data_IF_866111147805
#
_entry.id   IF_866111147805
#
_cell.length_a   1.000
_cell.length_b   1.000
_cell.length_c   1.000
_cell.angle_alpha   90.00
_cell.angle_beta   90.00
_cell.angle_gamma   90.00
#
_symmetry.space_group_name_H-M   'P 1'
#
loop_
_entity.id
_entity.type
_entity.pdbx_description
1 polymer ?
#
# COMPACT_ATOMS: atom_id res chain seq x y z
N UNK A 1 29.05 -2.13 20.04
CA UNK A 1 27.77 -2.54 18.63
C UNK A 1 27.13 -3.91 19.78
N UNK A 2 26.43 -3.86 19.72
CA UNK A 2 25.50 -5.11 20.68
C UNK A 2 24.75 -5.78 19.58
N UNK A 3 24.81 -6.43 18.64
CA UNK A 3 25.00 -7.36 17.64
C UNK A 3 23.89 -8.17 18.02
N UNK A 4 23.08 -7.97 18.45
CA UNK A 4 21.84 -8.80 19.47
C UNK A 4 20.12 -8.35 18.99
N UNK A 5 19.56 -9.66 18.60
CA UNK A 5 18.44 -9.47 18.44
C UNK A 5 17.82 -9.00 19.15
N UNK A 6 16.77 -8.00 19.50
CA UNK A 6 15.93 -7.61 20.41
C UNK A 6 14.39 -8.35 20.27
N UNK A 7 13.33 -8.71 21.46
CA UNK A 7 12.08 -8.93 20.96
C UNK A 7 11.28 -7.42 21.31
N UNK A 8 10.70 -7.15 20.03
CA UNK A 8 9.75 -5.85 20.01
C UNK A 8 8.26 -6.52 20.53
N UNK A 9 7.43 -5.26 20.88
CA UNK A 9 5.61 -5.46 21.11
C UNK A 9 5.17 -6.45 20.04
N UNK A 10 4.48 -7.40 20.14
CA UNK A 10 3.91 -8.44 19.12
C UNK A 10 2.86 -7.59 18.03
N UNK A 11 2.51 -7.78 17.22
CA UNK A 11 1.20 -7.88 16.44
C UNK A 11 0.19 -8.02 16.85
N UNK A 12 -1.18 -7.12 16.80
CA UNK A 12 -2.01 -7.33 16.99
C UNK A 12 -3.06 -9.25 16.39
N UNK A 13 -2.16 -9.40 15.42
CA UNK A 13 -2.88 -10.30 15.04
C UNK A 13 -1.41 -11.08 14.26
N UNK A 14 -1.70 -12.69 14.27
CA UNK A 14 -0.76 -13.32 13.62
C UNK A 14 -0.55 -13.55 12.47
N UNK A 15 0.20 -13.75 11.56
CA UNK A 15 -0.05 -13.64 10.08
C UNK A 15 1.22 -13.99 9.70
N UNK A 16 1.05 -15.09 8.15
CA UNK A 16 2.01 -16.13 7.98
C UNK A 16 1.83 -15.50 6.41
N UNK A 17 3.06 -15.21 5.91
CA UNK A 17 3.43 -14.55 4.61
C UNK A 17 2.78 -13.16 4.15
N UNK A 18 2.80 -12.37 5.57
CA UNK A 18 2.57 -10.76 5.08
C UNK A 18 3.25 -10.30 4.65
N UNK A 19 3.08 -9.03 4.12
CA UNK A 19 4.20 -8.12 3.15
C UNK A 19 4.30 -7.49 4.75
N UNK A 20 5.80 -6.70 4.38
CA UNK A 20 6.05 -5.49 5.17
C UNK A 20 6.77 -4.22 4.62
N UNK A 21 6.48 -3.15 4.80
CA UNK A 21 7.22 -1.70 4.15
C UNK A 21 7.28 -1.05 5.03
N UNK A 22 8.35 -0.26 4.57
CA UNK A 22 8.86 1.39 5.57
C UNK A 22 7.74 2.17 4.77
N UNK A 23 7.43 3.36 6.33
CA UNK A 23 6.19 4.36 5.56
C UNK A 23 7.13 5.98 6.48
N UNK A 24 7.59 6.91 4.84
CA UNK A 24 8.11 7.75 5.88
C UNK A 24 9.48 7.24 6.79
N UNK A 25 9.88 8.26 7.95
CA UNK A 25 10.79 8.12 8.56
C UNK A 25 10.68 7.12 9.91
N UNK A 26 9.38 6.85 10.13
CA UNK A 26 9.44 6.38 11.69
C UNK A 26 8.48 4.78 11.41
N UNK A 27 7.39 4.65 10.73
CA UNK A 27 6.69 3.79 10.59
C UNK A 27 6.79 2.69 9.90
N UNK A 28 6.88 1.54 10.00
CA UNK A 28 6.63 0.17 9.29
C UNK A 28 5.19 -0.23 9.59
N UNK A 29 4.57 -0.51 8.04
CA UNK A 29 3.29 -0.96 7.50
C UNK A 29 3.15 -2.47 7.01
N UNK A 30 2.47 -3.01 7.89
CA UNK A 30 2.25 -5.09 7.72
C UNK A 30 1.07 -4.87 7.41
N UNK A 31 0.95 -5.21 6.23
CA UNK A 31 -0.17 -5.85 5.23
C UNK A 31 -0.43 -7.54 4.71
N UNK A 32 -1.50 -7.83 4.65
CA UNK A 32 -1.75 -9.31 4.30
C UNK A 32 -1.87 -10.20 4.70
N UNK A 33 -1.39 -11.58 4.37
CA UNK A 33 -0.78 -12.91 4.41
C UNK A 33 -1.81 -13.67 4.97
N UNK A 34 -1.69 -14.59 5.37
CA UNK A 34 -2.88 -15.89 5.28
C UNK A 34 -4.00 -15.73 5.78
N UNK A 35 -5.38 -15.32 5.29
CA UNK A 35 -6.49 -15.05 6.38
C UNK A 35 -6.57 -14.03 6.77
N UNK A 36 -5.70 -12.67 6.57
CA UNK A 36 -5.44 -11.84 6.93
C UNK A 36 -6.12 -10.82 6.06
N UNK A 37 -6.70 -9.62 6.26
CA UNK A 37 -6.91 -8.18 5.17
C UNK A 37 -6.65 -7.26 5.92
N UNK A 38 -6.31 -7.02 6.68
CA UNK A 38 -5.90 -5.85 7.98
C UNK A 38 -4.96 -5.43 7.55
N UNK A 39 -4.55 -4.33 7.80
CA UNK A 39 -3.47 -3.04 7.57
C UNK A 39 -2.91 -2.73 9.21
N UNK A 40 -1.34 -3.43 9.48
CA UNK A 40 -1.38 -2.53 10.95
C UNK A 40 0.01 -1.53 10.68
N UNK A 41 0.18 -0.73 11.52
CA UNK A 41 1.36 0.63 11.62
C UNK A 41 1.99 0.27 12.68
N UNK A 42 3.47 -0.14 12.57
CA UNK A 42 3.83 0.16 13.56
C UNK A 42 5.04 1.09 13.91
N UNK A 43 5.42 1.98 15.04
CA UNK A 43 5.90 3.08 15.26
C UNK A 43 7.30 2.93 15.58
N UNK A 44 8.25 3.22 14.69
CA UNK A 44 9.80 2.59 15.44
C UNK A 44 10.29 3.41 16.27
N UNK A 45 9.90 4.48 16.68
CA UNK A 45 10.72 5.26 17.60
C UNK A 45 10.17 5.51 18.75
N UNK A 46 8.51 4.88 18.70
CA UNK A 46 7.91 4.53 20.39
C UNK A 46 8.05 2.82 20.47
N UNK A 47 8.21 2.24 19.68
CA UNK A 47 8.16 0.93 19.12
C UNK A 47 6.70 0.13 19.85
N UNK A 48 5.94 0.86 19.29
CA UNK A 48 4.39 0.34 19.23
C UNK A 48 3.78 0.24 18.70
N UNK A 49 2.75 -0.62 18.42
CA UNK A 49 1.35 -0.74 17.16
C UNK A 49 0.82 0.41 17.58
N UNK A 50 0.27 1.34 16.09
CA UNK A 50 -0.21 2.39 16.04
C UNK A 50 -1.35 1.60 16.16
N UNK A 51 -2.82 2.28 17.44
CA UNK A 51 -3.89 1.16 17.83
C UNK A 51 -5.01 2.90 17.07
N UNK A 52 -5.65 3.04 15.99
CA UNK A 52 -6.83 3.42 15.94
C UNK A 52 -8.09 2.50 16.17
N UNK A 53 -8.22 3.84 17.70
CA UNK A 53 -9.61 3.51 18.56
C UNK A 53 -10.66 3.35 17.82
N UNK A 54 -10.51 4.55 16.97
CA UNK A 54 -11.61 4.99 16.14
C UNK A 54 -11.66 4.90 14.74
N UNK A 55 -10.23 4.73 14.25
CA UNK A 55 -10.42 4.19 12.85
C UNK A 55 -9.74 2.82 12.37
N UNK A 56 -11.12 1.96 11.57
CA UNK A 56 -10.51 0.74 11.46
C UNK A 56 -9.81 1.20 10.29
N UNK A 57 -8.86 1.24 9.43
CA UNK A 57 -7.63 0.99 8.39
C UNK A 57 -8.47 0.08 7.52
N UNK A 58 -9.00 0.81 6.06
CA UNK A 58 -9.57 0.44 4.95
C UNK A 58 -8.87 -1.41 4.90
N UNK A 59 -9.46 -2.65 5.23
CA UNK A 59 -9.42 -3.82 5.02
C UNK A 59 -9.02 -4.26 3.29
N UNK A 60 -7.91 -5.19 3.25
CA UNK A 60 -7.90 -5.29 1.54
C UNK A 60 -8.89 -5.30 0.72
N UNK A 61 -9.21 -5.03 -0.64
CA UNK A 61 -10.05 -5.73 -1.12
C UNK A 61 -10.52 -7.44 -1.51
N UNK A 62 -9.34 -7.79 -0.97
CA UNK A 62 -9.57 -9.48 -1.30
C UNK A 62 -7.94 -9.69 -0.43
N UNK A 63 -8.06 -11.22 0.01
CA UNK A 63 -7.43 -11.93 0.93
C UNK A 63 -6.14 -12.40 -0.34
N UNK A 64 -4.94 -11.71 0.34
CA UNK A 64 -3.45 -12.26 -0.31
C UNK A 64 -2.54 -12.90 0.75
N UNK A 65 -1.73 -13.41 0.26
CA UNK A 65 -0.51 -13.78 0.64
C UNK A 65 0.55 -13.97 -0.19
N UNK A 66 1.67 -14.07 0.24
CA UNK A 66 2.85 -14.18 -0.26
C UNK A 66 2.86 -13.05 -1.42
N UNK A 67 2.63 -12.26 -1.12
CA UNK A 67 2.49 -10.64 -2.33
C UNK A 67 3.95 -10.10 -1.78
N UNK A 68 4.34 -9.54 -3.08
CA UNK A 68 5.67 -8.46 -2.61
C UNK A 68 5.07 -6.85 -2.68
N UNK A 69 5.63 -6.45 -1.68
CA UNK A 69 4.74 -4.59 -1.31
C UNK A 69 5.70 -3.83 -1.44
N UNK A 70 5.79 -2.52 -2.03
CA UNK A 70 6.86 -1.32 -2.22
C UNK A 70 5.92 -0.12 -1.45
N UNK A 71 6.34 0.49 -1.19
CA UNK A 71 6.08 2.20 -0.65
C UNK A 71 6.97 2.96 -1.88
N UNK A 72 5.58 3.99 -2.24
CA UNK A 72 6.26 5.18 -3.22
C UNK A 72 5.54 5.82 -2.92
N UNK A 73 6.24 7.10 -3.52
CA UNK A 73 6.02 8.49 -3.20
C UNK A 73 5.78 8.66 -1.45
N UNK A 74 6.30 7.93 -0.63
CA UNK A 74 5.84 7.91 0.81
C UNK A 74 4.35 8.36 0.71
N UNK A 75 3.65 7.75 0.50
CA UNK A 75 1.88 7.60 0.58
C UNK A 75 1.12 6.66 -0.03
N UNK A 76 1.90 5.56 -1.48
CA UNK A 76 0.92 4.87 -2.18
C UNK A 76 2.20 3.49 -1.46
N UNK A 77 1.10 2.80 -0.82
CA UNK A 77 1.62 1.34 -0.64
C UNK A 77 0.91 0.25 -2.00
N UNK A 78 2.02 -0.54 -2.94
CA UNK A 78 1.50 -1.03 -3.43
C UNK A 78 1.69 -2.10 -3.33
N UNK A 79 0.77 -2.92 -3.60
CA UNK A 79 1.16 -4.73 -3.32
C UNK A 79 1.02 -5.60 -4.92
N UNK A 80 1.55 -5.92 -5.23
CA UNK A 80 2.03 -6.66 -6.30
C UNK A 80 2.14 -8.86 -6.22
N UNK A 81 1.36 -8.94 -7.10
CA UNK A 81 0.94 -10.53 -6.84
C UNK A 81 0.40 -11.29 -5.89
N UNK A 82 1.25 -12.23 -5.68
CA UNK A 82 0.48 -13.17 -4.35
C UNK A 82 -0.69 -14.03 -5.02
N UNK A 83 -0.94 -14.90 -4.23
CA UNK A 83 -2.26 -15.68 -4.42
C UNK A 83 -3.24 -15.63 -3.32
N UNK A 84 -4.43 -16.43 -3.22
CA UNK A 84 -5.24 -16.53 -2.86
C UNK A 84 -5.91 -17.52 -2.76
N UNK A 85 -6.77 -18.81 -1.94
CA UNK A 85 -6.85 -19.47 -2.26
C UNK A 85 -8.77 -19.33 -1.95
N UNK A 86 -9.17 -19.39 -3.49
CA UNK A 86 -10.83 -19.05 -3.43
C UNK A 86 -11.30 -20.27 -3.59
N UNK A 87 -12.53 -21.14 -3.14
CA UNK A 87 -13.23 -22.30 -2.88
C UNK A 87 -12.36 -23.23 -3.17
N UNK A 88 -11.48 -23.55 -2.64
CA UNK A 88 -10.07 -24.58 -2.57
C UNK A 88 -9.50 -24.18 -4.28
N UNK A 89 -9.47 -23.10 -5.42
CA UNK A 89 -8.68 -22.81 -5.95
C UNK A 89 -7.49 -21.42 -5.64
N UNK A 90 -6.29 -22.16 -6.26
CA UNK A 90 -5.40 -20.90 -6.41
C UNK A 90 -6.35 -19.85 -7.30
N UNK A 91 -6.91 -18.85 -6.58
CA UNK A 91 -6.56 -17.71 -7.78
C UNK A 91 -5.29 -16.73 -8.10
N UNK A 92 -4.80 -17.13 -9.09
CA UNK A 92 -3.33 -16.45 -9.44
C UNK A 92 -3.86 -15.42 -10.57
N UNK A 93 -4.15 -14.15 -9.68
CA UNK A 93 -3.98 -13.39 -10.19
C UNK A 93 -2.85 -12.47 -10.44
N UNK A 94 -3.15 -11.28 -11.36
CA UNK A 94 -1.96 -10.38 -12.07
C UNK A 94 -1.96 -9.39 -11.26
N UNK A 95 -2.86 -9.01 -10.75
CA UNK A 95 -3.05 -7.76 -10.26
C UNK A 95 -2.28 -7.38 -9.43
N UNK A 96 -2.38 -5.73 -8.97
CA UNK A 96 -2.12 -5.00 -8.13
C UNK A 96 -2.88 -4.26 -7.42
N UNK A 97 -2.33 -4.08 -6.03
CA UNK A 97 -3.46 -3.60 -5.03
C UNK A 97 -2.99 -2.15 -4.64
N UNK A 98 -3.23 -0.98 -4.34
CA UNK A 98 -3.04 0.36 -4.15
C UNK A 98 -3.12 0.95 -3.11
N UNK A 99 -2.58 1.42 -2.21
CA UNK A 99 -3.97 2.06 -0.96
C UNK A 99 -2.81 3.32 -1.01
N UNK A 100 -3.67 4.23 -0.81
CA UNK A 100 -3.41 5.70 -0.52
C UNK A 100 -3.07 5.89 1.44
N UNK A 101 -2.04 5.95 1.75
CA UNK A 101 -1.95 6.02 3.32
C UNK A 101 -2.88 7.59 3.23
N UNK A 102 -2.47 8.47 2.81
CA UNK A 102 -3.44 9.38 3.16
C UNK A 102 -5.08 9.68 3.43
N UNK A 103 -5.29 8.59 2.53
CA UNK A 103 -6.93 8.95 2.51
C UNK A 103 -6.99 7.22 3.34
N UNK A 104 -6.18 6.70 3.83
CA UNK A 104 -6.56 5.09 4.87
C UNK A 104 -7.92 4.27 3.27
N UNK A 105 -7.56 4.29 2.05
CA UNK A 105 -8.40 3.51 1.07
C UNK A 105 -7.05 2.47 0.14
N UNK A 106 -8.14 1.64 0.00
CA UNK A 106 -7.74 0.76 -1.09
C UNK A 106 -8.44 1.42 -2.46
N UNK A 107 -7.11 1.19 -3.95
CA UNK A 107 -7.91 1.20 -5.52
C UNK A 107 -8.67 -0.40 -5.26
N UNK A 108 -9.98 0.04 -5.72
CA UNK A 108 -10.30 -1.81 -6.20
C UNK A 108 -11.24 -0.82 -7.85
N UNK A 109 -9.36 -1.39 -8.41
CA UNK A 109 -10.31 -1.52 -10.29
C UNK A 109 -10.12 -2.85 -10.47
N UNK A 110 -11.08 -3.60 -10.61
CA UNK A 110 -11.42 -4.90 -11.05
C UNK A 110 -10.67 -5.23 -13.04
N UNK A 111 -10.96 -4.10 -13.29
CA UNK A 111 -10.36 -4.16 -14.77
C UNK A 111 -8.76 -2.85 -15.16
N UNK A 112 -8.33 -3.38 -14.25
CA UNK A 112 -7.21 -2.09 -14.36
C UNK A 112 -6.11 -2.60 -15.53
N UNK A 113 -5.06 -2.05 -15.92
CA UNK A 113 -4.30 -2.44 -16.87
C UNK A 113 -3.30 -2.55 -15.57
N UNK A 114 -3.22 -2.44 -15.01
CA UNK A 114 -1.73 -2.24 -13.74
C UNK A 114 -1.73 -3.96 -13.17
N UNK A 115 -1.74 -4.69 -14.21
CA UNK A 115 -1.51 -6.60 -14.01
C UNK A 115 -0.58 -6.54 -14.79
N UNK A 116 0.35 -7.24 -13.93
CA UNK A 116 2.25 -7.99 -14.22
C UNK A 116 1.74 -8.62 -15.48
N UNK A 117 2.24 -9.01 -16.41
CA UNK A 117 2.60 -9.60 -17.79
C UNK A 117 2.08 -11.34 -17.70
N UNK A 118 3.20 -11.39 -16.02
CA UNK A 118 3.14 -13.22 -16.03
C UNK A 118 3.07 -13.00 -14.25
N UNK A 119 1.80 -14.02 -14.25
CA UNK A 119 1.47 -14.65 -12.79
C UNK A 119 2.62 -14.79 -12.11
N UNK A 120 2.95 -14.08 -10.58
CA UNK A 120 3.85 -14.25 -9.61
C UNK A 120 3.13 -14.69 -7.98
N UNK A 121 2.89 -16.19 -8.15
CA UNK A 121 2.16 -16.41 -6.69
C UNK A 121 2.93 -16.45 -5.64
N UNK A 122 4.50 -16.50 -5.64
CA UNK A 122 4.91 -16.50 -4.35
C UNK A 122 6.71 -16.67 -4.68
N UNK A 123 7.79 -15.80 -3.44
CA UNK A 123 8.87 -16.27 -3.90
C UNK A 123 9.59 -15.05 -4.54
N UNK A 124 8.94 -13.86 -5.01
CA UNK A 124 9.03 -12.95 -6.05
C UNK A 124 8.93 -11.82 -5.17
N UNK A 125 10.69 -10.67 -5.45
CA UNK A 125 10.37 -9.70 -4.70
C UNK A 125 10.08 -8.37 -5.78
N UNK A 126 9.93 -7.14 -4.60
CA UNK A 126 9.34 -5.34 -5.44
C UNK A 126 10.56 -4.69 -5.02
N UNK A 127 10.49 -3.78 -5.88
CA UNK A 127 11.64 -2.73 -5.50
C UNK A 127 10.85 -1.71 -6.29
N UNK A 128 11.29 -0.13 -5.88
CA UNK A 128 10.82 0.98 -6.46
C UNK A 128 12.32 1.58 -6.76
N UNK A 129 12.29 2.12 -8.33
CA UNK A 129 14.04 2.57 -8.37
C UNK A 129 13.66 3.74 -9.29
N UNK A 130 13.50 4.89 -9.59
CA UNK A 130 13.92 5.74 -10.05
C UNK A 130 12.38 5.97 -11.47
N UNK A 131 11.51 6.45 -10.05
CA UNK A 131 9.81 6.31 -10.53
C UNK A 131 9.52 5.20 -11.03
N UNK A 132 9.75 3.96 -11.33
CA UNK A 132 9.52 2.65 -11.46
C UNK A 132 9.28 1.73 -10.27
N UNK A 133 8.94 0.83 -10.57
CA UNK A 133 8.70 -0.73 -9.71
C UNK A 133 8.80 -1.61 -10.61
N UNK A 134 10.02 -2.67 -9.90
CA UNK A 134 10.72 -3.90 -10.67
C UNK A 134 9.86 -4.66 -9.69
N UNK A 135 9.73 -5.91 -10.93
CA UNK A 135 9.37 -6.90 -10.00
C UNK A 135 10.20 -7.98 -10.23
N UNK A 136 10.84 -8.72 -9.69
CA UNK A 136 11.81 -10.22 -9.68
C UNK A 136 11.67 -11.30 -9.49
N UNK A 137 11.90 -12.51 -9.92
CA UNK A 137 12.01 -13.57 -10.04
C UNK A 137 10.41 -14.25 -9.97
N UNK A 138 10.54 -15.32 -8.05
CA UNK A 138 9.43 -16.02 -7.87
C UNK A 138 8.75 -17.01 -8.47
N UNK A 139 7.52 -17.45 -8.50
CA UNK A 139 7.05 -18.69 -8.92
C UNK A 139 5.70 -18.93 -9.47
N UNK A 140 5.37 -19.49 -10.51
CA UNK A 140 4.00 -19.64 -11.26
C UNK A 140 3.55 -21.34 -10.91
N UNK A 141 2.73 -21.35 -10.40
CA UNK A 141 1.95 -22.60 -10.36
C UNK A 141 2.78 -23.62 -9.59
N UNK A 142 3.61 -22.82 -8.00
CA UNK A 142 4.14 -23.57 -7.37
C UNK A 142 5.78 -24.15 -7.79
N UNK A 143 5.61 -24.78 -9.02
CA UNK A 143 6.79 -25.53 -9.72
C UNK A 143 7.78 -25.01 -10.59
N UNK A 144 7.10 -23.66 -11.36
CA UNK A 144 7.70 -22.83 -12.18
C UNK A 144 8.35 -22.10 -11.82
N UNK A 145 9.72 -21.63 -11.61
CA UNK A 145 10.46 -20.78 -10.79
C UNK A 145 11.05 -19.70 -12.32
N UNK A 146 10.94 -18.39 -11.96
CA UNK A 146 11.14 -17.17 -12.98
C UNK A 146 12.33 -16.47 -12.92
N UNK A 147 12.87 -16.40 -13.74
CA UNK A 147 14.30 -15.56 -14.12
C UNK A 147 13.80 -14.25 -14.39
N UNK A 148 12.89 -14.09 -14.70
CA UNK A 148 12.05 -12.67 -15.82
C UNK A 148 11.97 -11.52 -14.21
N UNK A 149 11.68 -10.39 -14.62
CA UNK A 149 12.12 -8.70 -14.20
C UNK A 149 11.10 -8.57 -15.38
N UNK A 150 9.79 -7.45 -14.51
CA UNK A 150 8.74 -6.85 -15.02
C UNK A 150 9.17 -5.33 -14.47
N UNK A 151 8.77 -4.23 -15.01
CA UNK A 151 8.65 -3.31 -14.32
C UNK A 151 7.41 -2.19 -15.10
N UNK A 152 6.99 -2.04 -13.84
CA UNK A 152 5.57 -0.79 -14.04
C UNK A 152 6.35 0.57 -13.63
N UNK A 153 5.77 1.88 -14.66
CA UNK A 153 5.96 3.00 -14.15
C UNK A 153 5.09 3.41 -13.10
N UNK A 154 5.53 4.13 -12.01
CA UNK A 154 4.55 4.95 -10.54
C UNK A 154 3.53 5.67 -11.43
N UNK A 155 4.03 6.91 -12.25
CA UNK A 155 2.80 7.23 -12.90
C UNK A 155 1.65 6.67 -13.31
N UNK A 156 2.32 5.72 -14.28
CA UNK A 156 0.94 4.86 -15.05
C UNK A 156 -0.05 4.09 -14.21
N UNK A 157 0.91 3.51 -12.96
CA UNK A 157 0.20 2.84 -12.06
C UNK A 157 -0.65 4.17 -11.02
N UNK A 158 -0.37 4.85 -11.05
CA UNK A 158 -0.87 5.73 -10.00
C UNK A 158 -2.53 6.86 -10.63
N UNK A 159 -2.01 6.88 -11.98
CA UNK A 159 -3.37 7.27 -13.06
C UNK A 159 -4.38 6.61 -12.86
N UNK A 160 -4.37 5.37 -12.79
CA UNK A 160 -5.40 4.51 -11.89
C UNK A 160 -5.58 4.12 -10.77
N UNK A 161 -4.81 4.81 -9.80
CA UNK A 161 -4.84 4.98 -8.46
C UNK A 161 -5.91 5.84 -8.06
N UNK A 162 -7.29 5.91 -7.31
CA UNK A 162 -8.21 6.36 -7.15
C UNK A 162 -8.00 8.54 -6.96
N UNK A 163 -7.74 8.62 -8.04
CA UNK A 163 -7.79 10.05 -8.39
C UNK A 163 -9.84 10.44 -8.03
N UNK A 164 -9.39 10.46 -7.08
CA UNK A 164 -11.00 11.20 -6.48
C UNK A 164 -12.04 11.69 -7.63
N UNK A 165 -13.44 11.09 -7.93
CA UNK A 165 -14.57 11.97 -7.36
C UNK A 165 -15.77 11.24 -6.90
N UNK A 166 -16.82 11.97 -6.30
CA UNK A 166 -16.34 13.23 -5.73
C UNK A 166 -15.45 13.35 -4.19
N UNK A 167 -14.48 14.31 -4.00
CA UNK A 167 -14.29 14.43 -2.41
C UNK A 167 -15.65 13.93 -1.76
N UNK A 168 -15.32 13.18 -0.38
CA UNK A 168 -15.99 13.12 0.75
C UNK A 168 -16.14 15.16 0.94
N UNK A 169 -17.68 15.08 1.47
CA UNK A 169 -18.11 16.57 1.77
C UNK A 169 -17.47 17.69 2.83
N UNK A 170 -16.74 16.94 3.15
CA UNK A 170 -15.92 17.47 4.70
C UNK A 170 -14.77 18.15 4.25
N UNK A 171 -13.70 17.45 3.08
CA UNK A 171 -12.70 17.81 2.76
C UNK A 171 -12.93 19.35 1.79
N UNK A 172 -13.76 18.94 0.74
CA UNK A 172 -14.97 20.11 0.13
C UNK A 172 -15.01 21.27 1.06
N UNK A 173 -15.81 21.24 1.77
CA UNK A 173 -15.72 22.74 3.03
C UNK A 173 -14.40 23.14 3.76
N UNK A 174 -13.55 22.33 3.76
CA UNK A 174 -12.13 22.30 5.01
C UNK A 174 -11.37 23.21 3.42
N UNK A 175 -11.04 22.73 2.22
CA UNK A 175 -10.56 23.82 1.15
C UNK A 175 -11.06 25.38 0.62
N UNK A 176 -12.39 24.65 1.10
CA UNK A 176 -13.43 26.38 1.13
C UNK A 176 -12.64 27.36 2.06
N UNK A 177 -12.78 26.83 3.15
CA UNK A 177 -12.35 27.83 4.53
C UNK A 177 -11.35 28.29 4.17
N UNK A 178 -9.66 27.51 3.53
CA UNK A 178 -8.44 27.71 3.50
C UNK A 178 -8.46 29.13 2.54
N UNK A 179 -9.17 28.52 1.70
CA UNK A 179 -9.30 29.55 0.45
C UNK A 179 -9.65 30.47 0.52
N UNK A 180 -10.92 30.63 1.52
CA UNK A 180 -11.80 32.09 2.25
C UNK A 180 -10.53 32.49 3.01
N UNK A 181 -9.91 32.17 4.14
CA UNK A 181 -9.64 32.99 4.62
C UNK A 181 -7.60 33.40 4.02
N UNK A 182 -7.30 32.86 2.89
CA UNK A 182 -6.13 33.68 2.24
C UNK A 182 -6.92 34.57 1.30
N UNK A 183 -7.97 34.46 1.05
CA UNK A 183 -8.74 35.68 0.55
C UNK A 183 -8.85 37.22 1.00
N UNK A 184 -9.19 36.79 2.31
CA UNK A 184 -9.29 38.01 3.38
C UNK A 184 -7.96 38.79 4.01
N UNK A 185 -7.53 38.34 3.74
CA UNK A 185 -5.63 38.67 4.17
C UNK A 185 -5.08 39.66 3.46
N UNK A 186 -5.23 39.13 1.69
CA UNK A 186 -4.77 39.74 0.85
C UNK A 186 -4.95 41.11 0.08
N UNK A 187 -6.92 41.41 0.72
CA UNK A 187 -7.23 42.53 0.58
C UNK A 187 -7.08 43.58 1.44
N UNK A 188 -6.70 43.50 2.58
CA UNK A 188 -6.52 44.38 3.26
C UNK A 188 -4.87 45.29 3.64
N UNK A 189 -4.01 44.79 2.31
CA UNK A 189 -2.90 45.51 2.79
C UNK A 189 -2.28 46.16 1.13
N UNK A 190 -3.26 46.66 0.93
CA UNK A 190 -3.28 47.48 -0.64
C UNK A 190 -4.26 48.27 -0.66
N UNK A 191 -4.44 48.51 -0.13
CA UNK A 191 -5.34 50.10 0.54
C UNK A 191 -4.39 51.55 0.97
N UNK A 192 -3.43 52.01 0.49
CA UNK A 192 -2.90 53.45 0.61
C UNK A 192 -2.01 54.09 -0.18
#
# INVERSE_FOLDING_TARGET
VNDTWEALPRMRRARHAPSAVESGEHDIIIVGGLDERSLEVFDITLQRWKIEENHRRSSMPGLREFTAAVMVKDRYLVMIGGCDIIFGQEDRSTQCFVYDCFFDQWSSIPESPMSMVTNRQFGHTATALDGKIFVVGGSVGGYIFLNSVESIDVHDLLEYAPLIYPLPTDYYNQLLQIGRSGYDSDVEERGF
#
